data_IF_643343254022
#
_entry.id   IF_643343254022
#
_cell.length_a   1.000
_cell.length_b   1.000
_cell.length_c   1.000
_cell.angle_alpha   90.00
_cell.angle_beta   90.00
_cell.angle_gamma   90.00
#
_symmetry.space_group_name_H-M   'P 1'
#
loop_
_entity.id
_entity.type
_entity.pdbx_description
1 polymer ?
#
# COMPACT_ATOMS: atom_id res chain seq x y z
N UNK A 1 -4.42 6.28 32.65
CA UNK A 1 -4.74 4.79 32.44
C UNK A 1 -3.71 4.38 30.83
N UNK A 2 -3.18 4.00 30.90
CA UNK A 2 -1.87 2.98 30.25
C UNK A 2 -2.84 2.03 29.06
N UNK A 3 -3.01 2.45 27.91
CA UNK A 3 -3.52 0.94 26.88
C UNK A 3 -2.44 0.30 27.33
N UNK A 4 -2.37 -0.57 27.77
CA UNK A 4 -2.00 -1.68 27.52
C UNK A 4 -2.03 -2.36 25.76
N UNK A 5 -1.17 -1.99 25.40
CA UNK A 5 -1.53 -2.40 23.85
C UNK A 5 -0.89 -3.93 23.84
N UNK A 6 -2.15 -4.84 23.95
CA UNK A 6 -2.42 -6.10 23.32
C UNK A 6 -1.76 -5.81 22.39
N UNK A 7 -0.86 -6.42 22.11
CA UNK A 7 -0.10 -7.28 20.67
C UNK A 7 -1.06 -8.29 20.04
N UNK A 8 -2.20 -7.22 19.86
CA UNK A 8 -3.38 -8.33 19.03
C UNK A 8 -2.20 -9.12 17.99
N UNK A 9 -2.57 -10.02 17.89
CA UNK A 9 -1.40 -11.06 16.85
C UNK A 9 -2.01 -10.85 15.35
N UNK A 10 -1.13 -9.49 15.08
CA UNK A 10 -1.32 -9.44 13.59
C UNK A 10 -0.93 -10.38 12.44
N UNK A 11 -2.11 -11.02 11.80
CA UNK A 11 -1.93 -11.85 10.63
C UNK A 11 -1.58 -11.12 9.19
N UNK A 12 -0.80 -11.33 9.08
CA UNK A 12 0.07 -10.76 7.35
C UNK A 12 -1.15 -11.35 6.10
N UNK A 13 -1.67 -10.26 5.77
CA UNK A 13 -2.61 -10.71 5.00
C UNK A 13 -2.51 -10.61 3.05
N UNK A 14 -0.88 -10.25 3.16
CA UNK A 14 -0.62 -10.35 1.67
C UNK A 14 1.21 -11.25 1.82
N UNK A 15 1.47 -11.87 2.64
CA UNK A 15 2.54 -12.69 2.86
C UNK A 15 1.96 -13.90 1.83
N UNK A 16 3.27 -13.52 0.67
CA UNK A 16 3.74 -14.43 -0.68
C UNK A 16 2.60 -14.09 -1.62
N UNK A 17 1.64 -13.19 -1.73
CA UNK A 17 0.20 -13.01 -2.27
C UNK A 17 0.62 -12.07 -3.24
N UNK A 18 0.39 -12.44 -4.84
CA UNK A 18 0.68 -11.91 -6.41
C UNK A 18 -0.36 -10.36 -6.24
N UNK A 19 0.15 -9.69 -6.19
CA UNK A 19 -0.17 -8.19 -6.43
C UNK A 19 0.12 -7.92 -8.10
N UNK A 20 -0.96 -7.04 -8.76
CA UNK A 20 -0.91 -6.39 -9.94
C UNK A 20 -0.07 -5.19 -9.67
N UNK A 21 0.57 -4.51 -10.53
CA UNK A 21 1.74 -3.14 -10.84
C UNK A 21 0.90 -2.91 -12.17
N UNK A 22 0.62 -1.46 -12.01
CA UNK A 22 0.83 -0.63 -13.61
C UNK A 22 1.03 0.92 -13.26
N UNK A 23 0.43 1.82 -14.20
CA UNK A 23 0.43 3.12 -14.19
C UNK A 23 -0.79 4.08 -13.93
N UNK A 24 -1.99 2.99 -13.46
CA UNK A 24 -3.14 3.59 -12.57
C UNK A 24 -3.72 2.39 -12.47
N UNK A 25 -4.60 2.41 -11.92
CA UNK A 25 -5.97 1.38 -10.98
C UNK A 25 -6.42 0.65 -12.29
N UNK A 26 -6.60 0.92 -13.58
CA UNK A 26 -7.34 0.73 -14.49
C UNK A 26 -6.41 0.78 -16.00
N UNK A 27 -4.77 0.71 -15.73
CA UNK A 27 -4.40 0.39 -16.51
C UNK A 27 -2.69 -0.38 -15.55
N UNK A 28 -3.16 -1.53 -15.25
CA UNK A 28 -2.27 -2.70 -14.95
C UNK A 28 -1.93 -3.41 -15.63
N UNK A 29 -0.10 -3.59 -15.94
CA UNK A 29 0.50 -4.09 -16.91
C UNK A 29 0.99 -5.48 -16.68
N UNK A 30 1.30 -5.84 -15.38
CA UNK A 30 1.70 -7.20 -14.95
C UNK A 30 1.49 -7.04 -13.64
N UNK A 31 1.94 -7.51 -12.96
CA UNK A 31 1.72 -9.13 -11.40
C UNK A 31 3.33 -9.34 -10.83
N UNK A 32 3.34 -9.08 -9.85
CA UNK A 32 4.56 -9.49 -8.48
C UNK A 32 4.40 -9.95 -7.62
N UNK A 33 5.38 -10.75 -6.93
CA UNK A 33 5.90 -11.20 -5.67
C UNK A 33 6.56 -10.44 -4.85
N UNK A 34 7.32 -9.74 -5.21
CA UNK A 34 8.39 -8.96 -4.84
C UNK A 34 8.44 -8.18 -3.73
N UNK A 35 6.76 -7.66 -3.62
CA UNK A 35 6.80 -6.54 -2.15
C UNK A 35 5.59 -6.97 -1.28
N UNK A 36 5.76 -8.62 -1.69
CA UNK A 36 4.92 -9.62 -0.68
C UNK A 36 5.31 -10.70 0.08
N UNK A 37 7.18 -11.09 -0.44
CA UNK A 37 7.80 -12.25 0.06
C UNK A 37 8.22 -12.20 0.98
N UNK A 38 8.17 -11.24 1.49
CA UNK A 38 9.06 -11.30 2.98
C UNK A 38 10.36 -11.27 3.03
N UNK A 39 10.54 -10.78 1.82
CA UNK A 39 12.63 -10.26 1.83
C UNK A 39 12.16 -8.87 1.43
N UNK A 40 13.36 -8.04 2.29
CA UNK A 40 13.18 -6.63 3.21
C UNK A 40 14.33 -6.48 1.53
N UNK A 41 15.27 -6.93 0.86
CA UNK A 41 16.09 -7.00 -0.28
C UNK A 41 15.54 -6.89 -1.80
N UNK A 42 13.99 -7.72 -1.95
CA UNK A 42 13.17 -7.62 -2.89
C UNK A 42 12.59 -6.54 -3.12
N UNK A 43 11.79 -6.18 -3.96
CA UNK A 43 11.22 -4.99 -4.11
C UNK A 43 10.62 -4.71 -5.62
N UNK A 44 9.85 -3.87 -5.60
CA UNK A 44 9.95 -2.79 -6.88
C UNK A 44 9.61 -1.15 -6.76
N UNK A 45 10.61 -0.60 -7.72
CA UNK A 45 10.85 0.67 -8.05
C UNK A 45 9.24 0.92 -8.66
N UNK A 46 8.63 2.13 -7.89
CA UNK A 46 7.32 3.05 -8.07
C UNK A 46 8.29 4.12 -7.68
N UNK A 47 7.77 5.02 -9.31
CA UNK A 47 8.24 6.57 -9.61
C UNK A 47 6.87 7.15 -9.40
N UNK A 48 7.47 8.47 -8.80
CA UNK A 48 6.71 9.22 -9.27
C UNK A 48 5.70 9.70 -10.37
N UNK A 49 4.83 10.42 -10.13
CA UNK A 49 4.12 10.69 -11.35
C UNK A 49 5.22 12.32 -12.01
N UNK A 50 5.60 13.01 -11.20
CA UNK A 50 6.83 13.73 -11.61
C UNK A 50 8.11 13.43 -12.57
N UNK A 51 8.52 12.48 -12.60
CA UNK A 51 9.22 11.64 -13.00
C UNK A 51 9.04 11.08 -14.20
N UNK A 52 7.27 10.61 -14.69
CA UNK A 52 7.28 10.11 -16.05
C UNK A 52 6.66 11.34 -16.92
N UNK A 53 7.15 10.95 -18.36
CA UNK A 53 6.93 11.53 -18.82
C UNK A 53 5.40 12.30 -19.74
N UNK A 54 4.76 11.51 -19.16
CA UNK A 54 3.25 11.34 -18.64
C UNK A 54 2.79 11.96 -17.27
N UNK A 55 2.68 12.85 -16.90
CA UNK A 55 1.74 13.44 -15.11
C UNK A 55 0.58 12.41 -14.68
N UNK A 56 -0.22 12.21 -15.46
CA UNK A 56 -1.01 11.35 -15.04
C UNK A 56 -0.64 10.25 -14.78
N UNK A 57 0.28 9.56 -15.39
CA UNK A 57 0.51 8.16 -15.07
C UNK A 57 1.10 8.11 -13.74
N UNK A 58 0.54 7.47 -12.37
CA UNK A 58 0.93 7.08 -11.02
C UNK A 58 1.35 5.48 -11.10
N UNK A 59 2.14 5.20 -10.81
CA UNK A 59 2.74 3.84 -10.31
C UNK A 59 2.09 3.23 -8.98
N UNK A 60 0.58 2.26 -9.47
CA UNK A 60 -0.21 1.87 -8.62
C UNK A 60 0.60 0.03 -8.59
N UNK A 61 0.09 -0.16 -7.39
CA UNK A 61 0.12 -1.41 -6.92
C UNK A 61 -1.57 -1.99 -6.38
N UNK A 62 -1.62 -2.73 -6.78
CA UNK A 62 -3.16 -3.00 -6.54
C UNK A 62 -3.23 -4.68 -5.78
N UNK A 63 -3.81 -4.84 -4.69
CA UNK A 63 -4.58 -6.54 -4.41
C UNK A 63 -5.92 -6.43 -3.96
N UNK A 64 -6.05 -7.47 -4.97
CA UNK A 64 -7.85 -7.97 -4.99
C UNK A 64 -7.98 -9.26 -3.58
N UNK A 65 -8.23 -8.98 -2.62
CA UNK A 65 -8.64 -10.29 -1.74
C UNK A 65 -9.48 -11.15 -2.23
N UNK A 66 -9.19 -12.68 -1.77
CA UNK A 66 -10.29 -13.62 -2.09
C UNK A 66 -11.60 -13.17 -1.34
N UNK A 67 -11.87 -13.06 -0.45
CA UNK A 67 -12.72 -12.96 0.27
C UNK A 67 -12.50 -11.35 1.04
N UNK A 68 -13.57 -10.28 1.29
CA UNK A 68 -13.73 -9.31 1.93
C UNK A 68 -12.79 -9.78 3.56
N UNK A 69 -11.65 -8.70 3.56
CA UNK A 69 -11.18 -8.01 5.04
C UNK A 69 -11.01 -7.23 6.02
N UNK A 70 -10.83 -7.42 6.93
CA UNK A 70 -10.95 -6.33 7.92
C UNK A 70 -9.40 -5.60 8.03
N UNK A 71 -9.14 -4.50 7.92
CA UNK A 71 -7.53 -4.04 7.89
C UNK A 71 -7.46 -3.43 9.58
N UNK A 72 -6.43 -3.78 10.17
CA UNK A 72 -6.02 -2.60 11.09
C UNK A 72 -4.66 -2.07 11.12
N UNK A 73 -4.03 -2.46 10.35
CA UNK A 73 -2.45 -1.90 10.26
C UNK A 73 -1.75 -2.03 9.06
N UNK A 74 -0.82 -1.48 8.12
CA UNK A 74 -0.38 -1.41 7.10
C UNK A 74 1.03 -1.14 7.46
N UNK A 75 1.78 -2.45 6.71
CA UNK A 75 3.38 -2.86 6.88
C UNK A 75 4.06 -2.43 5.65
N UNK A 76 5.47 -1.26 5.37
CA UNK A 76 5.89 -1.01 4.63
C UNK A 76 7.10 -0.96 4.44
N UNK A 77 7.94 -1.16 3.62
CA UNK A 77 9.55 -1.10 3.94
C UNK A 77 9.72 -0.04 2.66
N UNK A 78 10.20 1.10 2.50
CA UNK A 78 10.98 1.65 1.61
C UNK A 78 11.82 2.18 1.37
N UNK A 79 12.73 1.93 0.31
CA UNK A 79 14.02 2.78 0.46
C UNK A 79 14.05 3.62 -0.21
N UNK A 80 15.54 4.75 -0.69
CA UNK A 80 14.98 5.57 -1.49
C UNK A 80 13.91 6.61 -1.93
N UNK A 81 13.02 6.81 -1.10
CA UNK A 81 12.18 7.01 -0.83
C UNK A 81 11.77 9.05 -1.75
N UNK A 82 12.93 10.02 -1.84
CA UNK A 82 13.43 11.51 -2.18
C UNK A 82 12.39 11.75 -1.81
N UNK A 83 11.60 12.33 -0.90
CA UNK A 83 10.46 13.06 -0.03
C UNK A 83 8.94 12.50 -1.01
N UNK A 84 8.99 11.27 -1.60
CA UNK A 84 8.23 11.01 -1.82
C UNK A 84 6.74 10.25 -1.28
N UNK A 85 5.90 10.41 -0.86
CA UNK A 85 4.64 10.27 -0.51
C UNK A 85 3.62 9.10 -1.26
N UNK A 86 3.22 8.37 -0.22
CA UNK A 86 2.39 6.87 -0.74
C UNK A 86 0.73 6.90 0.05
N UNK A 87 0.10 7.21 -1.08
CA UNK A 87 -1.38 6.79 -0.19
C UNK A 87 -1.92 5.70 -0.65
N UNK A 88 -2.48 5.02 0.14
CA UNK A 88 -3.42 3.79 -0.12
C UNK A 88 -4.87 4.12 0.17
N UNK A 89 -5.64 3.89 -0.71
CA UNK A 89 -6.97 3.05 -1.25
C UNK A 89 -7.41 2.18 -1.09
N UNK A 90 -8.71 1.90 0.06
CA UNK A 90 -9.53 0.58 0.28
C UNK A 90 -10.13 0.37 -0.47
N UNK A 91 -11.11 -0.35 -1.53
CA UNK A 91 -12.54 -0.85 -1.56
C UNK A 91 -13.34 -1.68 -0.96
N UNK A 92 -14.41 -1.67 -1.04
CA UNK A 92 -15.17 -2.30 -0.74
C UNK A 92 -15.54 -3.56 -1.71
N UNK A 93 -16.38 -4.71 -1.97
CA UNK A 93 -17.05 -5.79 -2.96
C UNK A 93 -17.45 -5.09 -4.22
N UNK A 94 -18.35 -3.62 -3.98
CA UNK A 94 -18.72 -2.74 -4.82
C UNK A 94 -17.99 -1.67 -5.42
N UNK A 95 -16.83 -2.16 -5.38
CA UNK A 95 -15.90 -0.95 -5.64
C UNK A 95 -15.73 0.02 -5.24
N UNK A 96 -16.35 0.51 -4.08
CA UNK A 96 -16.88 1.78 -3.49
C UNK A 96 -15.81 1.88 -2.26
N UNK A 97 -15.23 3.55 -2.22
CA UNK A 97 -13.96 3.45 -1.27
C UNK A 97 -14.71 3.58 0.15
N UNK A 98 -13.59 2.46 1.20
CA UNK A 98 -13.97 2.34 2.30
C UNK A 98 -13.25 3.10 3.35
N UNK A 99 -11.93 3.17 2.66
CA UNK A 99 -10.87 3.58 3.41
C UNK A 99 -9.78 4.40 2.79
N UNK A 100 -9.14 4.99 3.17
CA UNK A 100 -7.91 5.76 1.95
C UNK A 100 -6.80 6.61 3.51
N UNK A 101 -5.69 6.76 3.09
CA UNK A 101 -4.72 7.29 4.00
C UNK A 101 -3.37 7.95 3.24
N UNK A 102 -2.54 8.61 3.51
CA UNK A 102 -1.16 8.59 3.25
C UNK A 102 -0.20 7.88 4.35
N UNK A 103 0.60 7.42 3.74
CA UNK A 103 1.93 7.16 4.15
C UNK A 103 2.90 8.30 4.16
N UNK A 104 3.89 8.64 5.05
CA UNK A 104 4.74 9.41 5.01
C UNK A 104 5.74 8.46 5.86
N UNK A 105 7.12 8.59 5.20
CA UNK A 105 8.71 7.90 5.46
C UNK A 105 9.33 8.27 5.59
N UNK A 106 10.27 7.73 6.19
CA UNK A 106 11.72 7.43 6.58
C UNK A 106 12.21 6.90 6.42
N UNK A 107 13.28 7.22 5.24
CA UNK A 107 14.01 6.55 4.22
C UNK A 107 14.73 5.27 5.16
N UNK A 108 14.86 3.99 4.21
CA UNK A 108 15.25 2.80 5.00
C UNK A 108 14.96 2.02 5.89
N UNK A 109 13.48 2.53 6.07
CA UNK A 109 12.67 2.18 7.60
C UNK A 109 11.30 0.70 7.31
N UNK A 110 11.28 0.16 7.42
CA UNK A 110 10.20 -0.89 7.90
C UNK A 110 9.39 -0.46 9.34
N UNK A 111 8.10 0.34 8.99
CA UNK A 111 6.98 0.68 9.79
C UNK A 111 6.02 0.19 9.66
N UNK A 112 5.39 -0.65 10.45
CA UNK A 112 4.22 -0.81 10.75
C UNK A 112 3.26 0.40 11.30
N UNK A 113 1.78 1.13 10.34
CA UNK A 113 1.55 2.14 10.49
C UNK A 113 -0.38 1.52 10.97
N UNK A 114 -0.47 1.66 12.34
CA UNK A 114 -1.68 1.30 13.13
C UNK A 114 -2.51 2.11 12.71
N UNK A 115 -3.68 1.76 11.81
CA UNK A 115 -4.63 3.13 11.84
C UNK A 115 -5.52 3.06 12.83
N UNK A 116 -5.85 4.83 12.71
CA UNK A 116 -6.50 4.98 13.84
C UNK A 116 -8.26 4.62 14.00
N UNK A 117 -8.41 4.08 12.90
CA UNK A 117 -9.83 2.79 12.60
C UNK A 117 -9.54 1.80 11.85
N UNK A 118 -9.78 0.83 12.62
CA UNK A 118 -10.25 -0.74 11.80
C UNK A 118 -10.92 -0.74 10.53
N UNK A 119 -10.52 -0.39 8.92
CA UNK A 119 -11.39 -0.16 8.06
C UNK A 119 -11.80 -2.19 7.89
N UNK A 120 -12.76 -1.76 7.50
CA UNK A 120 -13.91 -3.04 7.40
C UNK A 120 -14.37 -3.38 5.63
N UNK A 121 -14.57 -4.86 5.75
CA UNK A 121 -15.21 -5.15 4.48
C UNK A 121 -14.32 -4.84 3.01
N UNK A 122 -12.81 -4.92 3.23
CA UNK A 122 -12.08 -4.03 2.50
C UNK A 122 -11.77 -5.16 1.34
N UNK A 123 -12.08 -5.12 0.38
CA UNK A 123 -12.31 -6.46 -0.96
C UNK A 123 -10.43 -6.26 -2.01
N UNK A 124 -10.24 -4.81 -2.38
CA UNK A 124 -9.20 -4.30 -2.73
C UNK A 124 -8.58 -3.13 -2.21
N UNK A 125 -7.42 -3.13 -2.50
CA UNK A 125 -6.08 -2.38 -1.70
C UNK A 125 -5.43 -1.90 -2.94
N UNK A 126 -5.26 -0.58 -3.03
CA UNK A 126 -4.09 0.10 -3.69
C UNK A 126 -3.39 0.97 -3.11
N UNK A 127 -2.19 0.73 -3.58
CA UNK A 127 -0.84 1.90 -3.45
C UNK A 127 -0.01 2.78 -4.51
N UNK A 128 -0.94 3.82 -4.25
CA UNK A 128 -0.26 4.96 -5.43
C UNK A 128 0.98 5.81 -4.98
N UNK A 129 2.08 6.24 -5.38
CA UNK A 129 2.76 7.22 -5.09
C UNK A 129 2.22 8.42 -5.62
N UNK A 130 2.96 9.69 -4.91
CA UNK A 130 3.12 10.82 -4.86
C UNK A 130 4.03 11.19 -5.26
N UNK A 131 4.23 12.65 -6.04
CA UNK A 131 5.52 13.33 -5.36
C UNK A 131 4.89 14.52 -4.22
N UNK A 132 5.37 14.73 -3.39
CA UNK A 132 4.85 15.74 -2.20
C UNK A 132 5.23 16.92 -3.26
N UNK A 133 4.63 17.79 -3.47
CA UNK A 133 4.64 19.40 -3.65
C UNK A 133 4.66 20.33 -2.77
N UNK A 134 5.97 20.47 -2.39
CA UNK A 134 6.37 21.76 -1.25
C UNK A 134 6.37 23.02 -2.05
#
# INVERSE_FOLDING_TARGET
>A
MEKQFIEEKLESLLSGKEVQFGLSSVNLTGTTRLVTDGDINTGMVMKPASHSTDPSAIDTLLYEFSSPQNIDAIKVHIENNNNATYDYFCKDSNNRDCGSGRIELIDNVTNIYFLPNRIADVKKILFNTQTKIV
#
